data_IF_554101850929
#
_entry.id   IF_554101850929
#
_cell.length_a   1.000
_cell.length_b   1.000
_cell.length_c   1.000
_cell.angle_alpha   90.00
_cell.angle_beta   90.00
_cell.angle_gamma   90.00
#
_symmetry.space_group_name_H-M   'P 1'
#
loop_
_entity.id
_entity.type
_entity.pdbx_description
1 polymer ?
#
# COMPACT_ATOMS: atom_id res chain seq x y z
N UNK A 1 -18.19 -33.87 28.82
CA UNK A 1 -18.53 -32.78 27.37
C UNK A 1 -19.10 -31.23 28.03
N UNK A 2 -19.48 -31.17 28.67
CA UNK A 2 -19.84 -29.64 29.04
C UNK A 2 -18.42 -28.66 29.17
N UNK A 3 -17.54 -28.97 30.48
CA UNK A 3 -16.00 -28.39 30.40
C UNK A 3 -15.21 -28.55 28.90
N UNK A 4 -15.27 -29.20 28.25
CA UNK A 4 -14.64 -29.06 26.72
C UNK A 4 -15.45 -28.27 26.03
N UNK A 5 -16.89 -28.02 26.12
CA UNK A 5 -17.93 -27.00 25.15
C UNK A 5 -17.18 -25.48 25.99
N UNK A 6 -17.03 -25.36 27.05
CA UNK A 6 -16.97 -24.40 27.80
C UNK A 6 -15.57 -23.90 27.78
N UNK A 7 -14.65 -24.55 27.59
CA UNK A 7 -13.28 -23.95 27.63
C UNK A 7 -13.38 -23.64 25.74
N UNK A 8 -13.16 -24.27 24.89
CA UNK A 8 -13.69 -23.92 23.56
C UNK A 8 -14.20 -22.46 23.39
N UNK A 9 -15.47 -22.11 24.01
CA UNK A 9 -16.12 -20.88 23.63
C UNK A 9 -15.25 -19.92 24.68
N UNK A 10 -14.62 -20.05 25.77
CA UNK A 10 -13.71 -18.70 26.19
C UNK A 10 -12.64 -18.54 25.16
N UNK A 11 -11.95 -19.65 24.84
CA UNK A 11 -11.19 -19.48 24.02
C UNK A 11 -11.52 -18.44 22.68
N UNK A 12 -12.65 -19.03 21.83
CA UNK A 12 -13.51 -18.17 20.67
C UNK A 12 -13.63 -16.55 21.18
N UNK A 13 -14.20 -16.64 22.38
CA UNK A 13 -14.60 -15.74 22.71
C UNK A 13 -12.86 -14.35 22.93
N UNK A 14 -12.16 -15.14 23.67
CA UNK A 14 -10.55 -14.63 23.75
C UNK A 14 -10.21 -14.34 22.24
N UNK A 15 -10.35 -14.89 21.50
CA UNK A 15 -9.77 -15.20 20.39
C UNK A 15 -10.42 -13.66 19.28
N UNK A 16 -11.74 -13.80 19.46
CA UNK A 16 -12.55 -12.81 18.92
C UNK A 16 -11.79 -10.95 19.39
N UNK A 17 -12.36 -11.16 20.98
CA UNK A 17 -11.60 -10.10 21.49
C UNK A 17 -10.46 -9.31 21.03
N UNK A 18 -9.30 -10.35 20.76
CA UNK A 18 -8.14 -9.76 20.39
C UNK A 18 -8.03 -9.59 19.51
N UNK A 19 -9.09 -10.48 18.31
CA UNK A 19 -8.76 -9.73 16.83
C UNK A 19 -9.22 -7.91 16.71
N UNK A 20 -10.62 -7.76 17.29
CA UNK A 20 -10.92 -6.51 17.16
C UNK A 20 -10.13 -5.64 18.21
N UNK A 21 -9.90 -5.99 19.18
CA UNK A 21 -8.66 -4.75 19.99
C UNK A 21 -7.39 -4.70 18.58
N UNK A 22 -6.75 -5.44 18.17
CA UNK A 22 -6.12 -5.40 16.90
C UNK A 22 -6.54 -4.54 16.07
N UNK A 23 -7.37 -4.90 15.22
CA UNK A 23 -8.42 -4.22 14.21
C UNK A 23 -8.37 -2.57 14.50
N UNK A 24 -9.13 -2.48 15.61
CA UNK A 24 -9.21 -0.93 15.93
C UNK A 24 -8.09 0.10 16.11
N UNK A 25 -7.02 -1.02 16.73
CA UNK A 25 -5.32 0.00 17.00
C UNK A 25 -4.99 0.40 15.51
N UNK A 26 -5.10 -0.71 13.93
CA UNK A 26 -4.21 -0.63 13.23
C UNK A 26 -5.28 0.27 11.84
N UNK A 27 -6.24 0.34 12.48
CA UNK A 27 -7.49 0.48 11.40
C UNK A 27 -7.29 2.35 10.84
N UNK A 28 -7.51 3.33 12.16
CA UNK A 28 -7.26 4.35 12.01
C UNK A 28 -5.55 5.50 11.50
N UNK A 29 -4.68 4.61 11.79
CA UNK A 29 -3.24 4.98 11.43
C UNK A 29 -3.37 4.27 10.15
N UNK A 30 -3.89 3.15 9.61
CA UNK A 30 -3.41 2.67 8.16
C UNK A 30 -4.52 3.64 7.21
N UNK A 31 -6.02 3.98 7.59
CA UNK A 31 -6.62 5.08 7.08
C UNK A 31 -5.79 6.43 6.78
N UNK A 32 -5.68 6.86 7.53
CA UNK A 32 -4.69 8.39 7.75
C UNK A 32 -3.27 7.83 6.41
N UNK A 33 -2.99 7.01 6.66
CA UNK A 33 -1.91 6.36 5.30
C UNK A 33 -2.48 6.51 4.32
N UNK A 34 -3.16 5.58 3.98
CA UNK A 34 -3.51 5.55 2.76
C UNK A 34 -4.36 6.75 2.00
N UNK A 35 -4.78 7.69 2.85
CA UNK A 35 -5.75 8.73 2.46
C UNK A 35 -4.52 9.75 1.66
N UNK A 36 -3.43 10.18 2.82
CA UNK A 36 -1.91 10.58 2.61
C UNK A 36 -1.42 9.97 0.84
N UNK A 37 -1.45 9.12 0.59
CA UNK A 37 -1.19 8.67 -0.88
C UNK A 37 -2.44 9.24 -1.29
N UNK A 38 -3.71 8.57 -1.56
CA UNK A 38 -4.54 8.92 -2.23
C UNK A 38 -4.51 10.32 -3.09
N UNK A 39 -4.44 11.43 -1.58
CA UNK A 39 -4.29 12.58 -1.87
C UNK A 39 -3.34 13.09 -3.03
N UNK A 40 -2.01 12.76 -3.08
CA UNK A 40 -0.77 12.93 -3.68
C UNK A 40 -1.53 12.22 -5.13
N UNK A 41 -2.23 11.22 -5.72
CA UNK A 41 -2.65 11.39 -7.10
C UNK A 41 -3.59 11.95 -7.14
N UNK A 42 -4.92 12.03 -6.52
CA UNK A 42 -6.15 12.50 -6.64
C UNK A 42 -6.69 13.62 -5.74
N UNK A 43 -6.11 14.96 -5.60
CA UNK A 43 -6.60 16.10 -4.63
C UNK A 43 -7.83 15.87 -4.14
N UNK A 44 -7.60 16.14 -2.72
CA UNK A 44 -9.16 16.27 -1.98
C UNK A 44 -9.41 14.44 -2.07
N UNK A 45 -8.87 13.50 -2.62
CA UNK A 45 -9.87 11.89 -2.25
C UNK A 45 -9.54 11.66 -1.17
N UNK A 46 -10.78 10.44 -0.47
CA UNK A 46 -10.71 9.68 0.73
C UNK A 46 -10.80 8.45 0.01
N UNK A 47 -9.91 7.46 0.92
CA UNK A 47 -9.82 6.22 0.72
C UNK A 47 -10.58 5.48 2.02
N UNK A 48 -11.87 5.20 1.31
CA UNK A 48 -12.39 4.17 2.87
C UNK A 48 -11.88 2.36 2.96
N UNK A 49 -11.31 2.29 4.01
CA UNK A 49 -10.54 1.25 4.65
C UNK A 49 -11.81 -0.09 5.30
N UNK A 50 -11.82 -1.19 4.63
CA UNK A 50 -12.90 -2.25 5.19
C UNK A 50 -12.56 -2.31 6.03
N UNK A 51 -12.91 -3.48 7.14
CA UNK A 51 -12.49 -4.17 8.62
C UNK A 51 -11.58 -5.40 7.99
N UNK A 52 -11.46 -5.72 6.75
CA UNK A 52 -10.91 -6.59 6.26
C UNK A 52 -9.38 -6.16 6.37
N UNK A 53 -9.74 -4.64 6.22
CA UNK A 53 -7.93 -4.08 5.79
C UNK A 53 -7.78 -3.66 4.46
N UNK A 54 -9.37 -4.05 3.88
CA UNK A 54 -8.69 -3.67 2.42
C UNK A 54 -9.19 -2.39 1.76
N UNK A 55 -8.79 -1.70 0.93
CA UNK A 55 -9.65 -0.80 -0.01
C UNK A 55 -11.01 -0.67 -0.21
N UNK A 56 -11.71 0.02 -0.65
CA UNK A 56 -12.93 -0.50 -0.22
C UNK A 56 -13.71 0.59 -1.40
N UNK A 57 -13.49 2.02 -1.27
CA UNK A 57 -14.48 3.47 -2.04
C UNK A 57 -12.76 3.83 -2.19
N UNK A 58 -12.92 4.49 -3.46
CA UNK A 58 -12.54 5.45 -3.92
C UNK A 58 -13.14 7.41 -3.55
N UNK A 59 -12.98 7.84 -3.17
CA UNK A 59 -13.97 9.02 -3.48
C UNK A 59 -12.86 10.13 -3.64
N UNK A 60 -13.66 10.72 -4.78
CA UNK A 60 -13.15 12.10 -5.67
C UNK A 60 -13.88 13.01 -5.53
N UNK A 61 -13.72 14.37 -5.61
CA UNK A 61 -14.20 15.33 -5.57
C UNK A 61 -14.89 15.34 -7.30
N UNK A 62 -16.49 15.72 -8.16
CA UNK A 62 -16.66 15.77 -9.04
C UNK A 62 -15.96 14.86 -9.44
N UNK A 63 -16.42 13.16 -9.45
CA UNK A 63 -16.35 12.03 -9.81
C UNK A 63 -17.49 11.43 -8.83
N UNK A 64 -18.36 10.12 -9.54
CA UNK A 64 -18.76 9.59 -8.32
C UNK A 64 -17.79 8.35 -7.97
N UNK A 65 -18.40 8.18 -6.73
CA UNK A 65 -17.54 7.31 -5.92
C UNK A 65 -17.59 5.96 -6.81
N UNK A 66 -16.56 5.33 -6.60
CA UNK A 66 -16.04 4.20 -7.48
C UNK A 66 -15.48 3.03 -6.74
N UNK A 67 -16.64 1.45 -6.70
CA UNK A 67 -15.87 0.57 -6.02
C UNK A 67 -14.80 0.42 -6.29
N UNK A 68 -13.73 -0.22 -5.62
CA UNK A 68 -12.56 -0.68 -6.07
C UNK A 68 -12.79 -1.72 -7.22
N UNK A 69 -13.87 -2.50 -7.00
CA UNK A 69 -13.91 -3.32 -7.84
C UNK A 69 -13.64 -3.38 -9.50
N UNK A 70 -14.69 -1.99 -9.66
CA UNK A 70 -15.00 -1.48 -10.82
C UNK A 70 -13.62 -0.65 -11.59
N UNK A 71 -12.69 -0.56 -10.78
CA UNK A 71 -11.79 0.22 -11.08
C UNK A 71 -10.96 -0.89 -12.54
N UNK A 72 -10.19 -0.06 -13.67
CA UNK A 72 -9.19 -0.43 -14.24
C UNK A 72 -7.96 -1.22 -14.23
N UNK A 73 -7.42 -2.43 -14.51
CA UNK A 73 -6.39 -3.14 -14.00
C UNK A 73 -5.58 -2.19 -13.55
N UNK A 74 -4.90 -1.54 -14.42
CA UNK A 74 -3.91 -0.52 -14.08
C UNK A 74 -4.05 0.92 -12.95
N UNK A 75 -5.48 0.62 -12.97
CA UNK A 75 -5.46 1.85 -11.86
C UNK A 75 -5.80 0.86 -10.28
N UNK A 76 -6.09 -0.34 -10.34
CA UNK A 76 -5.94 -1.50 -8.97
C UNK A 76 -4.26 -2.14 -8.99
N UNK A 77 -3.68 -1.89 -9.84
CA UNK A 77 -1.96 -1.85 -9.55
C UNK A 77 -1.95 -0.75 -8.83
N UNK A 78 -2.38 0.39 -8.96
CA UNK A 78 -1.37 1.53 -8.45
C UNK A 78 -2.14 1.75 -6.80
N UNK A 79 -3.28 1.03 -6.84
CA UNK A 79 -4.02 1.16 -5.66
C UNK A 79 -3.24 -0.02 -4.38
N UNK A 80 -3.15 -1.29 -5.56
CA UNK A 80 -2.25 -2.09 -4.27
C UNK A 80 -0.64 -1.74 -4.10
N UNK A 81 -0.39 -0.31 -5.01
CA UNK A 81 0.78 -0.41 -4.22
C UNK A 81 0.85 0.39 -3.35
N UNK A 82 -0.15 1.67 -3.30
CA UNK A 82 -0.46 2.32 -2.56
C UNK A 82 -0.65 2.00 -1.42
N UNK A 83 -1.03 0.41 -1.02
CA UNK A 83 -1.71 0.00 0.29
C UNK A 83 -0.54 -0.34 0.40
N UNK A 84 0.27 -1.18 0.15
CA UNK A 84 1.65 -1.62 0.34
C UNK A 84 2.44 -0.64 1.23
N UNK A 85 2.56 0.90 0.62
CA UNK A 85 3.50 1.76 1.13
C UNK A 85 2.47 2.07 2.64
N UNK A 86 1.57 2.51 2.29
CA UNK A 86 0.60 2.57 3.84
C UNK A 86 0.91 1.99 4.74
N UNK A 87 0.65 0.48 4.46
CA UNK A 87 1.29 -0.64 5.13
C UNK A 87 2.95 -0.58 5.76
N UNK A 88 3.81 -0.16 4.75
CA UNK A 88 4.94 -0.01 5.35
C UNK A 88 5.14 1.73 6.29
N UNK A 89 5.06 2.49 6.28
CA UNK A 89 4.54 3.48 7.20
C UNK A 89 3.64 3.38 8.39
N UNK A 90 2.71 2.48 8.41
CA UNK A 90 2.02 2.08 9.78
C UNK A 90 3.10 1.05 10.16
N UNK A 91 4.22 -0.22 9.84
CA UNK A 91 4.71 -1.20 10.59
C UNK A 91 6.28 0.23 10.85
N UNK A 92 6.70 1.41 10.40
CA UNK A 92 7.62 2.09 10.11
C UNK A 92 7.21 2.52 11.53
N UNK A 93 5.74 3.33 11.68
CA UNK A 93 5.30 3.98 12.75
C UNK A 93 5.36 3.13 14.43
N UNK A 94 5.32 1.50 13.94
CA UNK A 94 5.33 0.70 14.79
C UNK A 94 6.65 0.44 15.50
N UNK A 95 7.81 0.94 14.81
CA UNK A 95 9.16 0.86 15.21
C UNK A 95 9.50 -0.48 14.02
N UNK A 96 9.43 -0.51 13.52
CA UNK A 96 9.77 -1.76 12.38
C UNK A 96 9.70 -1.16 10.91
N UNK A 97 10.92 -0.38 10.93
CA UNK A 97 11.12 -0.04 9.43
C UNK A 97 11.39 -1.28 8.39
N UNK A 98 10.98 -0.41 7.16
CA UNK A 98 10.62 -2.26 5.87
C UNK A 98 11.45 -1.64 5.24
N UNK A 99 12.05 -2.36 4.59
CA UNK A 99 12.75 -1.95 3.17
C UNK A 99 11.40 -2.61 1.80
N UNK A 100 11.64 -1.83 1.19
CA UNK A 100 10.64 -2.13 -0.21
C UNK A 100 11.27 -2.57 -1.56
N UNK A 101 10.95 -3.53 -1.94
CA UNK A 101 11.13 -4.10 -3.29
C UNK A 101 10.31 -4.30 -4.43
N UNK A 102 10.38 -3.40 -4.98
CA UNK A 102 9.51 -3.48 -6.33
C UNK A 102 10.12 -3.75 -7.79
N UNK A 103 9.01 -5.11 -7.93
CA UNK A 103 9.49 -5.86 -8.88
C UNK A 103 8.96 -5.56 -10.17
N UNK A 104 8.91 -5.35 -11.32
CA UNK A 104 8.58 -4.92 -12.61
C UNK A 104 6.79 -4.18 -12.25
N UNK A 105 6.92 -3.24 -11.47
CA UNK A 105 6.15 -2.67 -10.89
C UNK A 105 5.36 -1.54 -11.95
N UNK A 106 3.61 -1.17 -12.08
CA UNK A 106 3.49 -0.29 -13.29
C UNK A 106 3.78 -0.40 -14.54
N UNK A 107 4.12 -1.22 -15.18
CA UNK A 107 4.44 -1.87 -16.40
C UNK A 107 3.13 -1.30 -17.48
N UNK A 108 1.85 -1.19 -16.68
CA UNK A 108 0.95 -1.41 -17.49
C UNK A 108 0.10 0.28 -17.42
N UNK A 109 0.74 0.84 -16.76
CA UNK A 109 0.64 2.34 -16.57
C UNK A 109 0.65 3.20 -17.75
N UNK A 110 -0.15 4.10 -18.27
CA UNK A 110 0.44 5.40 -19.31
C UNK A 110 1.54 6.41 -18.28
N UNK A 111 1.56 7.13 -19.54
CA UNK A 111 3.10 7.98 -19.02
C UNK A 111 2.75 9.17 -18.24
N UNK A 112 1.30 9.71 -18.19
CA UNK A 112 0.61 10.46 -17.47
C UNK A 112 0.23 9.69 -15.96
N UNK A 113 -0.26 8.24 -15.65
CA UNK A 113 -0.24 7.61 -14.67
C UNK A 113 0.74 7.51 -14.22
N UNK A 114 1.84 7.02 -14.93
CA UNK A 114 3.23 6.52 -14.25
C UNK A 114 4.01 7.69 -13.70
N UNK A 115 3.86 9.09 -14.47
CA UNK A 115 4.34 9.86 -13.56
C UNK A 115 3.32 10.67 -12.24
N UNK A 116 2.70 10.58 -12.11
CA UNK A 116 1.69 10.56 -10.51
C UNK A 116 2.83 9.78 -9.45
N UNK A 117 2.18 8.16 -9.79
CA UNK A 117 3.05 7.66 -9.10
C UNK A 117 4.95 7.56 -8.91
N UNK A 118 5.71 7.94 -9.67
CA UNK A 118 6.96 8.56 -9.29
C UNK A 118 6.92 9.59 -7.89
N UNK A 119 5.82 10.62 -8.10
CA UNK A 119 5.57 11.44 -6.85
C UNK A 119 5.16 10.58 -5.34
N UNK A 120 4.41 9.86 -5.50
CA UNK A 120 4.04 8.94 -4.75
C UNK A 120 5.28 7.73 -3.93
N UNK A 121 5.70 7.54 -4.95
CA UNK A 121 7.25 7.12 -5.05
C UNK A 121 8.59 7.38 -4.29
N UNK A 122 8.83 8.86 -4.76
CA UNK A 122 9.34 10.02 -4.19
C UNK A 122 8.95 10.30 -2.76
N UNK A 123 7.79 10.46 -2.27
CA UNK A 123 7.43 10.51 -0.80
C UNK A 123 7.79 9.59 -0.12
N UNK A 124 7.37 8.36 -0.13
CA UNK A 124 7.40 6.98 0.57
C UNK A 124 8.88 7.00 0.62
N UNK A 125 9.86 7.08 -0.32
CA UNK A 125 11.33 7.10 -0.47
C UNK A 125 11.79 8.54 0.80
N UNK A 126 11.36 9.10 0.86
CA UNK A 126 11.85 10.06 2.17
C UNK A 126 11.99 9.29 3.61
N UNK A 127 10.88 8.18 3.85
CA UNK A 127 10.88 7.08 4.82
C UNK A 127 11.05 6.14 4.57
N UNK A 128 11.17 5.60 3.42
CA UNK A 128 11.61 4.09 3.40
C UNK A 128 12.85 3.81 2.01
N UNK A 129 13.44 2.93 2.50
CA UNK A 129 14.64 2.59 1.47
C UNK A 129 13.56 1.53 0.52
N UNK A 130 14.04 2.11 -0.69
CA UNK A 130 12.82 1.50 -2.19
C UNK A 130 14.14 1.03 -3.18
N UNK A 131 13.67 -0.44 -3.38
CA UNK A 131 14.86 -0.80 -4.45
C UNK A 131 13.76 -1.10 -5.37
N UNK A 132 14.02 -0.97 -6.67
CA UNK A 132 13.26 -0.76 -7.75
C UNK A 132 13.74 -1.49 -8.79
N UNK A 133 13.42 -2.84 -8.99
CA UNK A 133 13.88 -3.45 -10.35
C UNK A 133 12.95 -3.57 -11.69
N UNK A 134 13.40 -2.92 -13.06
CA UNK A 134 12.35 -3.27 -13.67
C UNK A 134 13.23 -3.43 -15.25
N UNK A 135 12.62 -3.93 -16.26
CA UNK A 135 13.21 -4.45 -17.56
C UNK A 135 13.29 -3.34 -18.32
N UNK A 136 12.58 -2.13 -18.11
CA UNK A 136 12.46 -0.79 -18.46
C UNK A 136 12.70 0.40 -17.85
N UNK A 137 14.17 0.41 -18.03
CA UNK A 137 14.98 1.46 -17.02
C UNK A 137 14.80 2.77 -17.50
N UNK A 138 14.31 2.69 -18.75
CA UNK A 138 13.91 4.29 -19.54
C UNK A 138 12.77 5.00 -18.73
N UNK A 139 12.02 4.56 -18.42
CA UNK A 139 10.86 4.88 -17.27
C UNK A 139 11.01 5.21 -16.59
N UNK A 140 11.99 4.86 -15.67
CA UNK A 140 12.26 5.78 -14.20
C UNK A 140 13.89 6.34 -14.25
N UNK A 141 14.61 7.07 -15.50
CA UNK A 141 15.31 8.00 -15.36
C UNK A 141 15.59 8.99 -14.69
N UNK A 142 13.79 9.77 -15.09
CA UNK A 142 13.95 10.86 -14.07
C UNK A 142 13.33 10.72 -13.32
N UNK A 143 13.82 9.84 -11.94
CA UNK A 143 13.70 9.64 -10.43
C UNK A 143 15.06 10.61 -9.79
N UNK A 144 16.11 10.75 -10.71
CA UNK A 144 17.13 11.39 -10.26
C UNK A 144 18.18 10.46 -9.32
N UNK A 145 17.89 9.08 -9.61
CA UNK A 145 18.82 7.60 -9.02
C UNK A 145 19.30 7.05 -10.12
N UNK A 146 20.67 6.95 -9.99
CA UNK A 146 21.12 6.54 -11.54
C UNK A 146 20.72 4.78 -11.63
N UNK A 147 20.48 4.34 -12.52
CA UNK A 147 20.42 2.96 -12.87
C UNK A 147 21.59 2.00 -12.52
N UNK A 148 21.55 0.71 -12.36
CA UNK A 148 22.40 -0.04 -12.00
C UNK A 148 22.48 -1.31 -12.71
N UNK A 149 23.00 -2.00 -13.17
CA UNK A 149 22.45 -3.47 -13.85
C UNK A 149 22.97 -4.28 -13.06
N UNK A 150 22.46 -5.69 -12.95
CA UNK A 150 22.43 -6.30 -12.11
C UNK A 150 23.87 -6.97 -11.89
N UNK A 151 24.16 -7.36 -13.17
CA UNK A 151 25.55 -7.92 -14.05
C UNK A 151 26.31 -6.80 -13.66
N UNK A 152 26.87 -5.55 -13.52
CA UNK A 152 27.94 -4.99 -12.70
C UNK A 152 28.04 -4.74 -11.23
N UNK A 153 26.45 -5.42 -10.36
CA UNK A 153 27.00 -5.60 -9.21
C UNK A 153 27.76 -7.05 -8.50
N UNK A 154 27.27 -8.14 -9.82
CA UNK A 154 27.92 -9.21 -9.68
C UNK A 154 29.51 -9.90 -10.10
N UNK A 155 29.72 -8.38 -10.61
CA UNK A 155 31.52 -8.32 -10.89
C UNK A 155 32.45 -7.85 -10.04
N UNK A 156 32.06 -7.22 -8.74
CA UNK A 156 33.03 -6.38 -7.44
C UNK A 156 32.90 -7.66 -6.22
#
# INVERSE_FOLDING_TARGET
MQRRANALDHLLELLRRKRAAVTQRLHAPLQRHLNHYAQLLFPQATLELGEDFVPRLLNRPGTEAGDFHDMSFGAREQMGMISRLAYADLLKEAGRPTLIMLDDALVHSDDGRLAQMKRVLFDAATRHQILLFSCHPEKWRDLGVGARSVEELRGG
#
